data_IF_141062819534
#
_entry.id   IF_141062819534
#
_cell.length_a   1.000
_cell.length_b   1.000
_cell.length_c   1.000
_cell.angle_alpha   90.00
_cell.angle_beta   90.00
_cell.angle_gamma   90.00
#
_symmetry.space_group_name_H-M   'P 1'
#
loop_
_entity.id
_entity.type
_entity.pdbx_description
1 polymer ?
#
# COMPACT_ATOMS: atom_id res chain seq x y z
N UNK A 1 77.92 -33.42 12.53
CA UNK A 1 77.33 -31.92 12.44
C UNK A 1 77.48 -31.63 11.07
N UNK A 2 76.40 -31.14 9.96
CA UNK A 2 76.75 -31.30 8.50
C UNK A 2 75.40 -30.06 8.67
N UNK A 3 75.55 -28.99 7.65
CA UNK A 3 74.60 -28.17 7.39
C UNK A 3 74.83 -28.36 5.86
N UNK A 4 73.54 -28.14 5.75
CA UNK A 4 73.39 -27.96 4.15
C UNK A 4 73.29 -26.46 3.72
N UNK A 5 73.29 -26.60 2.26
CA UNK A 5 73.76 -25.62 1.66
C UNK A 5 72.66 -24.34 0.90
N UNK A 6 72.71 -23.55 1.54
CA UNK A 6 71.40 -22.33 0.79
C UNK A 6 72.14 -21.71 -0.72
N UNK A 7 72.05 -22.43 -1.92
CA UNK A 7 72.53 -22.15 -3.42
C UNK A 7 71.24 -22.18 -4.39
N UNK A 8 70.54 -22.03 -4.04
CA UNK A 8 69.47 -21.84 -5.62
C UNK A 8 68.32 -21.12 -4.87
N UNK A 9 68.62 -19.71 -4.71
CA UNK A 9 67.45 -18.66 -4.80
C UNK A 9 67.23 -17.14 -4.99
N UNK A 10 68.16 -17.17 -6.22
CA UNK A 10 68.25 -15.43 -7.18
C UNK A 10 68.08 -15.82 -8.09
N UNK A 11 67.82 -17.08 -9.21
CA UNK A 11 67.59 -16.83 -10.86
C UNK A 11 66.18 -16.70 -10.73
N UNK A 12 65.16 -16.81 -9.89
CA UNK A 12 63.67 -16.34 -10.48
C UNK A 12 63.26 -15.33 -10.14
N UNK A 13 64.11 -14.65 -9.66
CA UNK A 13 63.99 -13.05 -8.83
C UNK A 13 64.28 -12.37 -10.91
N UNK A 14 65.34 -12.30 -11.67
CA UNK A 14 65.44 -11.89 -12.59
C UNK A 14 64.89 -12.31 -13.66
N UNK A 15 63.81 -13.50 -13.89
CA UNK A 15 62.94 -13.65 -14.91
C UNK A 15 62.06 -12.85 -14.81
N UNK A 16 61.43 -12.45 -13.82
CA UNK A 16 60.55 -11.69 -13.43
C UNK A 16 60.65 -10.45 -13.83
N UNK A 17 61.91 -9.80 -13.52
CA UNK A 17 61.85 -8.16 -13.44
C UNK A 17 61.78 -8.02 -15.14
N UNK A 18 62.71 -9.13 -16.09
CA UNK A 18 62.73 -9.06 -17.53
C UNK A 18 61.08 -8.87 -18.09
N UNK A 19 60.51 -10.02 -17.83
CA UNK A 19 58.88 -9.99 -18.36
C UNK A 19 58.21 -8.63 -18.28
N UNK A 20 58.08 -8.07 -17.07
CA UNK A 20 57.81 -6.10 -17.16
C UNK A 20 58.61 -5.47 -17.76
N UNK A 21 59.70 -5.37 -18.04
CA UNK A 21 60.44 -4.30 -19.01
C UNK A 21 59.79 -4.51 -20.63
N UNK A 22 59.31 -5.18 -20.99
CA UNK A 22 59.03 -5.19 -22.44
C UNK A 22 57.76 -5.49 -22.80
N UNK A 23 56.78 -5.39 -21.97
CA UNK A 23 55.15 -4.78 -21.86
C UNK A 23 55.40 -3.72 -22.92
N UNK A 24 55.37 -3.18 -24.13
CA UNK A 24 54.80 -2.85 -24.90
C UNK A 24 53.72 -2.15 -24.57
N UNK A 25 53.39 -0.34 -25.32
CA UNK A 25 52.18 0.14 -24.93
C UNK A 25 51.24 -0.52 -24.97
N UNK A 26 51.06 -1.30 -25.83
CA UNK A 26 49.92 -2.08 -26.36
C UNK A 26 49.45 -3.22 -25.91
N UNK A 27 50.44 -4.24 -25.22
CA UNK A 27 49.99 -4.81 -23.98
C UNK A 27 49.30 -4.04 -22.51
N UNK A 28 49.64 -3.05 -22.32
CA UNK A 28 49.07 -1.87 -21.16
C UNK A 28 47.84 -1.83 -21.32
N UNK A 29 47.40 -1.38 -22.85
CA UNK A 29 45.69 -0.73 -22.96
C UNK A 29 44.94 -2.25 -23.16
N UNK A 30 45.65 -3.29 -23.18
CA UNK A 30 44.76 -5.08 -23.24
C UNK A 30 44.62 -5.62 -22.08
N UNK A 31 45.13 -5.07 -21.38
CA UNK A 31 45.06 -5.07 -19.72
C UNK A 31 44.27 -4.39 -19.04
N UNK A 32 44.41 -3.08 -18.94
CA UNK A 32 43.57 -1.99 -18.64
C UNK A 32 41.99 -2.56 -18.77
N UNK A 33 41.77 -2.79 -20.74
CA UNK A 33 40.51 -3.11 -21.15
C UNK A 33 39.55 -4.29 -19.88
N UNK A 34 40.66 -5.47 -20.22
CA UNK A 34 40.17 -6.53 -18.86
C UNK A 34 39.88 -6.09 -17.68
N UNK A 35 40.81 -5.58 -17.34
CA UNK A 35 40.18 -4.90 -16.08
C UNK A 35 39.12 -4.51 -15.59
N UNK A 36 39.14 -3.27 -17.05
CA UNK A 36 37.68 -2.22 -16.37
C UNK A 36 36.49 -2.93 -16.83
N UNK A 37 36.51 -4.39 -17.87
CA UNK A 37 35.76 -5.01 -18.24
C UNK A 37 35.37 -5.99 -16.96
N UNK A 38 36.07 -6.67 -16.38
CA UNK A 38 35.68 -7.24 -14.89
C UNK A 38 35.08 -6.34 -13.93
N UNK A 39 35.71 -4.80 -13.66
CA UNK A 39 34.96 -3.75 -12.43
C UNK A 39 33.68 -3.25 -13.11
N UNK A 40 33.49 -3.28 -14.47
CA UNK A 40 31.70 -3.44 -15.15
C UNK A 40 31.38 -4.39 -14.58
N UNK A 41 31.55 -5.99 -15.02
CA UNK A 41 30.42 -6.88 -14.98
C UNK A 41 30.56 -6.54 -13.17
N UNK A 42 31.61 -6.41 -12.56
CA UNK A 42 30.93 -6.64 -10.62
C UNK A 42 30.05 -5.43 -10.30
N UNK A 43 30.32 -4.37 -10.95
CA UNK A 43 28.87 -3.20 -10.75
C UNK A 43 27.50 -3.70 -11.54
N UNK A 44 27.81 -4.21 -12.29
CA UNK A 44 26.60 -4.95 -12.65
C UNK A 44 26.03 -5.72 -12.09
N UNK A 45 26.70 -6.78 -11.19
CA UNK A 45 26.32 -8.02 -10.32
C UNK A 45 25.84 -7.21 -9.00
N UNK A 46 26.47 -6.64 -8.55
CA UNK A 46 25.91 -5.69 -7.59
C UNK A 46 24.48 -4.64 -7.63
N UNK A 47 24.61 -4.00 -8.66
CA UNK A 47 23.20 -3.23 -8.95
C UNK A 47 21.76 -4.28 -9.38
N UNK A 48 22.49 -5.30 -9.74
CA UNK A 48 21.73 -6.73 -10.13
C UNK A 48 20.80 -7.37 -8.73
N UNK A 49 21.96 -7.36 -7.91
CA UNK A 49 21.54 -7.99 -6.17
C UNK A 49 20.98 -7.20 -6.04
N UNK A 50 20.75 -5.67 -5.80
CA UNK A 50 20.26 -4.64 -4.97
C UNK A 50 18.77 -4.51 -5.87
N UNK A 51 18.87 -5.09 -6.89
CA UNK A 51 17.38 -5.26 -7.74
C UNK A 51 16.29 -5.84 -7.39
N UNK A 52 17.19 -7.33 -7.20
CA UNK A 52 16.39 -8.63 -6.73
C UNK A 52 16.30 -8.06 -5.76
N UNK A 53 16.77 -7.23 -4.89
CA UNK A 53 15.91 -7.40 -2.99
C UNK A 53 14.91 -6.05 -3.49
N UNK A 54 15.28 -4.85 -3.95
CA UNK A 54 14.02 -4.56 -4.23
C UNK A 54 13.09 -5.07 -4.49
N UNK A 55 13.24 -5.70 -5.72
CA UNK A 55 12.22 -6.34 -6.18
C UNK A 55 10.75 -6.86 -5.07
N UNK A 56 11.90 -8.07 -4.05
CA UNK A 56 11.33 -8.67 -3.01
C UNK A 56 10.58 -7.98 -2.00
N UNK A 57 11.16 -6.58 -1.72
CA UNK A 57 10.99 -5.63 -0.65
C UNK A 57 9.61 -4.79 -1.45
N UNK A 58 9.34 -4.65 -2.95
CA UNK A 58 7.94 -4.02 -3.40
C UNK A 58 7.18 -5.49 -3.62
N UNK A 59 7.59 -6.53 -3.76
CA UNK A 59 6.25 -7.47 -3.34
C UNK A 59 6.32 -7.95 -1.97
N UNK A 60 6.63 -7.48 -1.08
CA UNK A 60 6.10 -7.90 0.38
C UNK A 60 5.20 -6.85 0.68
N UNK A 61 5.70 -5.54 0.18
CA UNK A 61 4.75 -4.26 0.30
C UNK A 61 3.39 -4.11 -0.33
N UNK A 62 3.60 -5.37 -1.54
CA UNK A 62 2.21 -5.29 -2.62
C UNK A 62 1.73 -6.35 -1.10
N UNK A 63 1.60 -7.33 -0.97
CA UNK A 63 1.06 -7.94 0.05
C UNK A 63 0.99 -7.45 1.23
N UNK A 64 1.19 -6.55 1.58
CA UNK A 64 0.93 -5.50 2.50
C UNK A 64 -0.30 -4.84 2.21
N UNK A 65 -0.15 -3.94 1.52
CA UNK A 65 -0.66 -3.07 0.95
C UNK A 65 -2.53 -3.80 0.65
N UNK A 66 -2.48 -4.95 0.01
CA UNK A 66 -3.58 -6.19 -0.37
C UNK A 66 -4.06 -6.17 1.05
N UNK A 67 -3.29 -6.97 2.17
CA UNK A 67 -4.07 -6.92 3.62
C UNK A 67 -4.57 -5.58 4.14
N UNK A 68 -3.92 -4.23 4.09
CA UNK A 68 -4.79 -3.28 4.59
C UNK A 68 -6.20 -2.99 3.67
N UNK A 69 -6.36 -3.17 2.67
CA UNK A 69 -7.20 -3.20 1.45
C UNK A 69 -8.68 -4.16 1.90
N UNK A 70 -8.04 -5.66 2.62
CA UNK A 70 -9.13 -6.44 2.70
C UNK A 70 -9.71 -5.85 4.24
N UNK A 71 -8.54 -5.34 5.16
CA UNK A 71 -8.86 -4.74 6.06
C UNK A 71 -9.83 -3.47 6.01
N UNK A 72 -9.50 -2.77 5.80
CA UNK A 72 -10.45 -1.54 4.93
C UNK A 72 -11.86 -2.01 4.36
N UNK A 73 -11.96 -2.66 3.30
CA UNK A 73 -12.95 -3.49 3.50
C UNK A 73 -14.15 -3.97 4.12
N UNK A 74 -13.45 -4.86 4.99
CA UNK A 74 -13.71 -5.85 6.17
C UNK A 74 -14.64 -4.81 7.20
N UNK A 75 -13.60 -3.68 7.43
CA UNK A 75 -14.21 -2.88 8.51
C UNK A 75 -15.51 -1.87 7.85
N UNK A 76 -15.31 -1.27 6.75
CA UNK A 76 -16.71 -0.87 5.76
C UNK A 76 -17.74 -1.97 6.05
N UNK A 77 -17.56 -2.76 5.57
CA UNK A 77 -18.62 -3.79 5.38
C UNK A 77 -19.54 -4.13 7.07
N UNK A 78 -18.86 -3.80 7.99
CA UNK A 78 -19.35 -3.75 9.37
C UNK A 78 -20.11 -2.71 9.63
N UNK A 79 -19.79 -1.41 9.33
CA UNK A 79 -20.54 -0.22 9.23
C UNK A 79 -22.01 -0.60 8.75
N UNK A 80 -21.92 -0.79 7.55
CA UNK A 80 -22.87 -1.28 7.15
C UNK A 80 -24.16 -2.18 7.57
N UNK A 81 -23.06 -3.34 7.62
CA UNK A 81 -24.34 -4.55 8.42
C UNK A 81 -24.70 -3.80 10.13
N UNK A 82 -23.71 -2.88 10.74
CA UNK A 82 -24.48 -2.07 12.25
C UNK A 82 -25.39 -1.56 11.88
N UNK A 83 -25.62 -0.96 10.97
CA UNK A 83 -26.91 0.32 10.37
C UNK A 83 -27.60 -0.51 10.41
N UNK A 84 -28.25 -1.86 9.64
CA UNK A 84 -29.28 -2.32 9.44
C UNK A 84 -29.67 -3.30 10.99
N UNK A 85 -29.08 -3.67 11.68
CA UNK A 85 -29.35 -3.55 12.94
C UNK A 85 -30.15 -2.90 13.88
N UNK A 86 -29.26 -1.97 14.08
CA UNK A 86 -30.05 -0.56 14.81
C UNK A 86 -31.33 0.11 13.69
N UNK A 87 -31.30 -0.07 12.71
CA UNK A 87 -32.58 0.46 12.34
C UNK A 87 -33.65 -0.22 12.38
N UNK A 88 -33.49 -1.66 12.61
CA UNK A 88 -34.67 -2.86 12.93
C UNK A 88 -34.83 -2.84 13.99
N UNK A 89 -33.75 -2.79 15.03
CA UNK A 89 -34.21 -2.45 16.62
C UNK A 89 -35.21 -1.12 17.25
N UNK A 90 -34.36 -0.04 16.53
CA UNK A 90 -35.11 0.69 16.17
C UNK A 90 -36.29 1.15 16.10
N UNK A 91 -36.84 0.39 15.07
CA UNK A 91 -38.71 0.36 14.57
C UNK A 91 -39.22 -0.70 15.77
N UNK A 92 -39.16 -1.55 16.14
CA UNK A 92 -39.69 -2.11 16.94
C UNK A 92 -39.76 -1.31 18.77
N UNK A 93 -39.37 -0.02 19.07
CA UNK A 93 -39.87 0.19 20.25
C UNK A 93 -40.52 1.60 20.07
N UNK A 94 -41.05 1.86 19.05
CA UNK A 94 -41.94 2.82 18.84
C UNK A 94 -43.31 2.74 18.55
N UNK A 95 -43.24 1.39 19.11
CA UNK A 95 -44.88 0.62 19.11
C UNK A 95 -45.48 0.69 20.61
N UNK A 96 -44.82 1.17 21.22
CA UNK A 96 -45.42 0.98 22.66
C UNK A 96 -44.95 2.37 24.20
N UNK A 97 -45.16 2.99 24.11
CA UNK A 97 -45.52 3.79 25.20
C UNK A 97 -46.65 5.09 25.65
N UNK A 98 -47.59 4.80 25.53
CA UNK A 98 -48.37 5.91 26.35
C UNK A 98 -47.95 5.67 27.56
N UNK A 99 -48.33 6.75 28.49
CA UNK A 99 -48.88 7.19 29.67
C UNK A 99 -47.96 6.93 30.88
N UNK A 100 -47.47 7.90 31.75
CA UNK A 100 -47.11 8.07 33.15
C UNK A 100 -46.19 8.98 33.24
N UNK A 101 -46.68 10.44 33.78
CA UNK A 101 -46.43 11.18 35.01
C UNK A 101 -46.10 10.99 36.43
N UNK A 102 -45.21 11.26 36.73
CA UNK A 102 -44.70 13.16 37.03
C UNK A 102 -43.04 12.88 37.70
N UNK A 103 -42.81 14.00 37.91
CA UNK A 103 -41.68 15.30 39.11
C UNK A 103 -40.67 14.27 39.27
N UNK A 104 -39.94 15.09 39.10
CA UNK A 104 -38.72 15.58 39.69
C UNK A 104 -37.88 16.36 39.02
N UNK A 105 -38.37 17.77 39.37
CA UNK A 105 -37.65 19.10 38.77
C UNK A 105 -35.93 19.12 39.52
N UNK A 106 -35.26 18.23 38.77
CA UNK A 106 -33.68 18.19 38.52
C UNK A 106 -33.29 18.88 37.58
N UNK A 107 -32.86 20.03 37.49
CA UNK A 107 -31.76 20.85 36.18
C UNK A 107 -31.69 19.93 34.69
N UNK A 108 -32.06 20.53 34.33
CA UNK A 108 -32.66 20.48 32.68
C UNK A 108 -30.80 20.47 32.16
N UNK A 109 -29.83 20.72 32.49
CA UNK A 109 -28.61 21.31 32.13
C UNK A 109 -28.02 19.63 32.27
N UNK A 110 -27.48 19.30 31.20
CA UNK A 110 -26.54 18.00 30.78
C UNK A 110 -26.97 16.63 32.33
N UNK A 111 -28.26 15.95 31.35
CA UNK A 111 -28.16 14.58 32.62
C UNK A 111 -27.90 13.19 31.33
N UNK A 112 -26.45 13.38 31.48
CA UNK A 112 -25.85 11.72 30.88
C UNK A 112 -26.76 10.42 31.62
N UNK A 113 -27.69 9.88 31.66
CA UNK A 113 -28.00 8.46 31.89
C UNK A 113 -27.18 7.66 31.72
N UNK A 114 -26.49 6.96 33.05
CA UNK A 114 -25.41 5.80 33.40
C UNK A 114 -25.75 4.94 32.66
N UNK A 115 -27.13 4.63 31.95
CA UNK A 115 -28.00 3.44 31.55
C UNK A 115 -27.58 3.83 29.88
N UNK A 116 -27.00 5.01 29.72
CA UNK A 116 -26.65 5.43 28.22
C UNK A 116 -27.53 5.70 27.17
N UNK A 117 -28.68 5.86 27.94
CA UNK A 117 -30.33 6.39 27.58
C UNK A 117 -30.06 7.86 27.03
N UNK A 118 -29.76 8.27 25.92
CA UNK A 118 -30.16 10.00 25.86
C UNK A 118 -31.83 10.20 25.72
N UNK A 119 -31.41 11.19 26.57
CA UNK A 119 -33.24 11.75 27.10
C UNK A 119 -33.67 12.95 25.41
N UNK A 120 -34.47 12.70 24.76
CA UNK A 120 -34.99 13.40 23.33
C UNK A 120 -34.88 14.47 24.33
N UNK A 121 -34.09 15.35 24.04
CA UNK A 121 -33.89 17.15 24.02
C UNK A 121 -34.66 18.13 23.23
N UNK A 122 -34.95 19.17 23.59
CA UNK A 122 -35.46 20.47 22.36
C UNK A 122 -35.09 20.25 21.07
N UNK A 123 -33.68 20.16 21.39
CA UNK A 123 -32.38 20.03 19.70
C UNK A 123 -32.63 19.05 19.18
N UNK A 124 -32.79 18.13 19.74
CA UNK A 124 -33.07 16.67 18.64
C UNK A 124 -34.67 16.53 18.05
N UNK A 125 -35.48 17.54 18.38
CA UNK A 125 -36.55 18.03 17.27
C UNK A 125 -36.35 18.91 16.51
N UNK A 126 -35.11 19.50 16.37
CA UNK A 126 -34.66 20.73 15.80
C UNK A 126 -34.24 20.12 14.54
N UNK A 127 -35.07 20.40 13.33
CA UNK A 127 -34.86 20.31 12.07
C UNK A 127 -34.29 21.29 11.61
N UNK A 128 -32.66 21.56 11.45
CA UNK A 128 -31.63 22.31 10.76
C UNK A 128 -32.11 22.70 9.44
N UNK A 129 -32.20 21.56 8.58
CA UNK A 129 -32.30 21.41 7.33
C UNK A 129 -33.67 22.69 6.92
N UNK A 130 -35.21 22.02 7.51
CA UNK A 130 -35.95 22.88 7.08
C UNK A 130 -36.01 24.57 7.84
N UNK A 131 -35.62 24.58 8.61
CA UNK A 131 -34.93 26.15 9.04
C UNK A 131 -33.93 26.64 8.08
N UNK A 132 -33.10 26.25 8.04
CA UNK A 132 -32.31 26.66 6.84
C UNK A 132 -32.80 26.94 4.92
N UNK A 133 -33.90 26.23 4.60
CA UNK A 133 -34.82 26.03 3.79
C UNK A 133 -36.04 27.37 4.29
N UNK A 134 -36.05 27.78 5.32
CA UNK A 134 -37.37 28.61 5.48
C UNK A 134 -36.28 30.32 5.55
N UNK A 135 -35.19 30.00 5.65
CA UNK A 135 -34.38 31.25 5.89
C UNK A 135 -33.71 31.80 4.46
N UNK A 136 -33.64 30.33 3.64
CA UNK A 136 -33.32 31.00 2.22
C UNK A 136 -34.56 31.13 1.44
N UNK A 137 -35.82 30.61 1.77
CA UNK A 137 -37.10 31.63 1.39
C UNK A 137 -37.45 32.95 1.69
N UNK A 138 -36.86 33.17 3.30
CA UNK A 138 -37.05 34.53 3.55
C UNK A 138 -35.98 35.63 2.79
N UNK A 139 -34.64 34.91 2.75
CA UNK A 139 -33.81 35.73 2.24
C UNK A 139 -34.26 35.79 0.64
N UNK A 140 -34.76 35.31 -0.19
CA UNK A 140 -35.19 34.96 -1.57
C UNK A 140 -36.26 36.20 -1.49
N UNK A 141 -37.60 36.52 -0.51
CA UNK A 141 -38.51 36.91 -0.47
C UNK A 141 -38.34 38.68 -0.52
N UNK A 142 -37.04 38.93 0.30
CA UNK A 142 -35.98 39.85 1.07
C UNK A 142 -35.12 40.70 -0.26
N UNK A 143 -34.89 39.80 -1.19
CA UNK A 143 -33.71 39.96 -1.77
C UNK A 143 -34.41 40.40 -3.59
N UNK A 144 -36.01 39.80 -3.66
CA UNK A 144 -36.76 40.08 -5.16
C UNK A 144 -37.25 41.42 -5.20
N UNK A 145 -36.05 42.19 -4.67
CA UNK A 145 -36.12 43.97 -4.53
C UNK A 145 -35.47 43.94 -6.05
N UNK A 146 -34.70 44.22 -6.41
CA UNK A 146 -33.68 44.19 -7.34
C UNK A 146 -32.86 42.90 -8.25
N UNK A 147 -32.47 43.27 -9.33
CA UNK A 147 -32.00 42.88 -10.23
C UNK A 147 -32.76 41.79 -11.42
N UNK A 148 -33.27 41.99 -12.25
CA UNK A 148 -34.07 41.55 -13.57
C UNK A 148 -32.39 41.97 -14.67
N UNK A 149 -31.49 40.97 -14.69
CA UNK A 149 -31.22 41.09 -16.28
C UNK A 149 -30.59 39.70 -16.47
N UNK A 150 -30.36 39.20 -17.51
CA UNK A 150 -29.63 38.50 -18.39
C UNK A 150 -29.40 36.87 -17.57
N UNK A 151 -29.29 36.06 -18.37
CA UNK A 151 -29.26 35.86 -20.29
C UNK A 151 -28.34 34.86 -20.48
N UNK A 152 -28.51 33.96 -21.16
CA UNK A 152 -27.45 32.87 -21.52
C UNK A 152 -27.95 31.65 -22.06
N UNK A 153 -28.63 31.27 -22.91
CA UNK A 153 -29.05 29.80 -23.88
C UNK A 153 -27.39 29.44 -24.09
N UNK A 154 -27.59 28.15 -24.31
CA UNK A 154 -26.30 27.48 -25.11
C UNK A 154 -26.48 25.90 -24.86
N UNK A 155 -26.99 25.33 -25.63
CA UNK A 155 -26.79 24.83 -26.68
C UNK A 155 -25.94 23.38 -27.16
N UNK A 156 -26.63 22.56 -26.99
CA UNK A 156 -26.15 21.02 -27.85
C UNK A 156 -24.70 20.76 -28.37
N UNK A 157 -23.90 19.97 -28.03
CA UNK A 157 -22.65 19.24 -28.30
C UNK A 157 -22.92 17.95 -28.37
N UNK A 158 -23.28 17.51 -29.63
CA UNK A 158 -23.63 16.19 -29.80
C UNK A 158 -22.25 15.03 -30.22
N UNK A 159 -22.08 13.51 -30.14
CA UNK A 159 -21.70 12.72 -31.46
C UNK A 159 -19.91 12.58 -31.27
N UNK A 160 -19.91 11.44 -30.53
CA UNK A 160 -19.40 10.20 -31.67
C UNK A 160 -18.14 9.58 -31.10
N UNK A 161 -17.28 8.66 -30.97
CA UNK A 161 -17.76 7.42 -32.06
C UNK A 161 -17.03 6.34 -30.75
N UNK A 162 -17.21 5.20 -31.02
CA UNK A 162 -16.52 3.79 -31.58
C UNK A 162 -15.53 3.30 -30.44
N UNK A 163 -15.37 2.28 -30.25
CA UNK A 163 -14.34 1.14 -30.84
C UNK A 163 -13.93 0.70 -29.22
N UNK A 164 -13.52 -0.81 -29.57
CA UNK A 164 -12.52 -1.55 -29.13
C UNK A 164 -13.14 -3.02 -28.36
N UNK A 165 -13.96 -3.73 -29.12
CA UNK A 165 -13.30 -5.27 -28.29
C UNK A 165 -12.12 -5.63 -28.58
N UNK A 166 -12.07 -6.05 -27.76
CA UNK A 166 -10.84 -7.37 -27.80
C UNK A 166 -11.16 -8.51 -26.69
N UNK A 167 -11.45 -9.57 -26.90
CA UNK A 167 -11.76 -10.63 -26.18
C UNK A 167 -10.10 -11.63 -26.35
N UNK A 168 -9.30 -11.19 -25.04
CA UNK A 168 -8.42 -12.36 -24.83
C UNK A 168 -7.99 -13.42 -24.40
N UNK A 169 -8.45 -14.20 -25.45
CA UNK A 169 -8.71 -15.61 -24.59
C UNK A 169 -7.24 -16.81 -24.87
N UNK A 170 -6.22 -16.66 -23.44
CA UNK A 170 -5.04 -17.05 -23.24
C UNK A 170 -5.04 -18.42 -22.06
N UNK A 171 -5.15 -19.88 -22.62
CA UNK A 171 -3.92 -20.21 -22.72
C UNK A 171 -4.12 -20.93 -21.12
N UNK A 172 -4.50 -22.02 -20.81
CA UNK A 172 -4.62 -23.18 -20.03
C UNK A 172 -3.37 -24.10 -20.38
N UNK A 173 -2.53 -24.20 -20.04
CA UNK A 173 -1.00 -25.00 -19.93
C UNK A 173 -1.18 -25.71 -18.99
N UNK A 174 -1.29 -26.93 -18.48
CA UNK A 174 -1.27 -28.01 -17.95
C UNK A 174 0.22 -28.47 -17.78
N UNK A 175 1.06 -27.95 -16.01
CA UNK A 175 1.91 -28.94 -16.05
C UNK A 175 1.80 -29.95 -15.13
N UNK A 176 2.14 -30.96 -15.50
CA UNK A 176 2.56 -31.75 -14.59
C UNK A 176 2.60 -32.44 -13.07
N UNK A 177 1.96 -33.58 -12.76
CA UNK A 177 1.68 -33.98 -11.11
C UNK A 177 3.50 -34.81 -11.42
N UNK A 178 4.67 -34.40 -10.51
CA UNK A 178 5.16 -35.67 -10.18
C UNK A 178 5.58 -35.02 -9.01
N UNK A 179 5.52 -35.43 -7.77
CA UNK A 179 5.80 -37.11 -7.31
C UNK A 179 7.02 -37.27 -6.59
N UNK A 180 7.34 -36.53 -5.37
CA UNK A 180 7.97 -37.12 -4.51
C UNK A 180 7.78 -37.02 -3.13
N UNK A 181 7.50 -38.89 -2.68
CA UNK A 181 7.53 -39.46 -1.41
C UNK A 181 8.32 -39.02 -0.50
N UNK A 182 7.96 -39.37 0.87
CA UNK A 182 8.48 -39.83 1.70
C UNK A 182 9.61 -39.24 2.47
N UNK A 183 9.14 -38.40 3.59
CA UNK A 183 9.86 -38.37 5.08
C UNK A 183 9.37 -37.80 5.91
N UNK A 184 7.88 -38.99 6.47
CA UNK A 184 6.81 -38.76 7.48
C UNK A 184 7.83 -38.79 8.94
N UNK A 185 8.53 -37.83 9.50
CA UNK A 185 9.30 -38.25 10.98
C UNK A 185 8.22 -37.92 11.49
N UNK A 186 7.47 -38.68 12.24
CA UNK A 186 6.37 -38.84 13.35
C UNK A 186 7.58 -38.28 14.43
N UNK A 187 7.70 -36.56 14.57
CA UNK A 187 8.27 -36.23 16.24
C UNK A 187 6.66 -35.26 16.90
N UNK A 188 6.31 -35.65 17.43
CA UNK A 188 4.95 -34.93 18.31
C UNK A 188 6.00 -34.01 19.12
N UNK A 189 5.14 -33.53 18.89
CA UNK A 189 5.42 -32.07 19.80
C UNK A 189 3.63 -31.75 20.26
N UNK A 190 3.98 -32.26 21.66
CA UNK A 190 3.08 -31.89 22.61
C UNK A 190 2.71 -30.44 22.42
N UNK A 191 1.19 -30.75 22.16
CA UNK A 191 0.97 -29.06 21.95
C UNK A 191 0.53 -28.17 22.90
N UNK A 192 1.32 -27.48 23.31
CA UNK A 192 1.29 -25.44 23.98
C UNK A 192 -0.07 -25.69 23.59
N UNK A 193 -1.45 -25.46 23.90
CA UNK A 193 -2.26 -24.50 23.81
C UNK A 193 -2.22 -23.35 24.27
N UNK A 194 -1.16 -22.40 23.09
CA UNK A 194 -1.54 -21.28 23.32
C UNK A 194 -2.98 -20.46 23.37
N UNK A 195 -3.27 -20.31 24.32
CA UNK A 195 -4.67 -19.32 24.84
C UNK A 195 -4.74 -18.33 23.46
N UNK A 196 -5.53 -19.00 22.40
CA UNK A 196 -6.22 -17.87 21.40
C UNK A 196 -6.04 -16.44 21.67
N UNK A 197 -5.37 -15.57 22.49
CA UNK A 197 -5.96 -14.38 22.45
C UNK A 197 -6.59 -13.65 21.17
N UNK A 198 -7.79 -13.51 20.80
CA UNK A 198 -8.36 -13.02 19.95
C UNK A 198 -7.75 -12.02 19.47
N UNK A 199 -7.25 -12.23 18.15
CA UNK A 199 -6.60 -11.38 17.81
C UNK A 199 -7.73 -9.59 17.98
N UNK A 200 -7.77 -8.76 18.06
CA UNK A 200 -8.94 -7.92 18.38
C UNK A 200 -8.61 -7.17 16.96
N UNK A 201 -9.68 -6.97 16.19
CA UNK A 201 -9.62 -6.82 14.92
C UNK A 201 -9.38 -5.35 14.88
N UNK A 202 -8.25 -4.97 13.83
CA UNK A 202 -7.52 -4.02 14.03
C UNK A 202 -8.98 -2.55 13.70
N UNK A 203 -8.62 -1.29 14.20
CA UNK A 203 -9.85 -0.53 14.09
C UNK A 203 -9.32 0.71 12.75
N UNK A 204 -10.16 1.38 12.50
CA UNK A 204 -9.73 2.35 11.30
C UNK A 204 -8.95 3.09 11.20
N UNK A 205 -8.33 3.55 12.83
CA UNK A 205 -7.10 4.49 12.94
C UNK A 205 -6.08 3.43 12.76
N UNK A 206 -6.02 2.70 13.01
CA UNK A 206 -5.12 1.38 13.12
C UNK A 206 -4.16 1.21 12.04
N UNK A 207 -5.19 0.91 10.69
CA UNK A 207 -5.68 1.05 9.54
C UNK A 207 -4.94 1.95 8.50
N UNK A 208 -5.25 3.60 9.20
CA UNK A 208 -4.64 4.62 8.88
C UNK A 208 -3.52 4.73 8.83
N UNK A 209 -2.86 4.20 10.25
CA UNK A 209 -1.56 4.78 10.54
C UNK A 209 -0.75 3.57 9.41
N UNK A 210 -1.33 2.49 8.99
CA UNK A 210 -0.37 1.25 8.63
C UNK A 210 -0.60 1.54 6.95
N UNK A 211 -1.46 2.06 6.52
CA UNK A 211 -1.28 2.87 5.07
C UNK A 211 -0.24 4.00 4.93
N UNK A 212 -0.25 4.91 5.56
CA UNK A 212 0.56 6.24 6.35
C UNK A 212 2.26 5.34 6.15
N UNK A 213 2.28 4.18 7.00
CA UNK A 213 3.87 3.33 6.82
C UNK A 213 4.11 2.71 5.53
N UNK A 214 3.36 2.34 5.10
CA UNK A 214 3.27 1.45 3.56
C UNK A 214 3.56 3.10 2.78
N UNK A 215 3.00 4.05 2.81
CA UNK A 215 3.31 5.20 1.89
C UNK A 215 4.52 5.79 2.00
N UNK A 216 4.80 5.76 3.51
CA UNK A 216 7.01 5.79 3.46
C UNK A 216 7.93 4.86 3.21
N UNK A 217 7.47 3.50 2.93
CA UNK A 217 7.84 2.54 2.67
C UNK A 217 8.27 2.57 1.86
N UNK A 218 7.55 2.77 0.67
CA UNK A 218 7.50 2.88 -0.67
C UNK A 218 7.93 3.71 -1.31
N UNK A 219 7.88 5.22 -0.51
CA UNK A 219 8.74 6.20 -1.04
C UNK A 219 10.48 5.91 -0.82
N UNK A 220 10.68 5.21 0.27
CA UNK A 220 11.80 4.97 0.69
C UNK A 220 12.63 3.74 -0.75
N UNK A 221 11.72 2.94 -0.88
CA UNK A 221 12.13 1.66 -2.03
C UNK A 221 12.65 2.23 -3.38
N UNK A 222 11.70 3.40 -3.51
CA UNK A 222 12.11 4.26 -4.88
C UNK A 222 12.69 5.21 -4.90
N UNK A 223 13.13 5.93 -3.31
CA UNK A 223 14.85 6.93 -3.40
C UNK A 223 15.83 5.67 -3.29
N UNK A 224 15.56 4.51 -3.04
CA UNK A 224 16.71 3.80 -3.02
C UNK A 224 17.02 3.34 -4.61
N UNK A 225 15.70 2.73 -5.56
CA UNK A 225 15.41 2.41 -6.82
C UNK A 225 16.56 3.65 -7.74
N UNK A 226 16.17 4.68 -7.69
CA UNK A 226 16.98 6.01 -8.05
C UNK A 226 18.61 5.84 -7.63
N UNK A 227 18.96 5.64 -6.85
CA UNK A 227 20.10 5.84 -6.26
C UNK A 227 21.11 4.56 -7.12
N UNK A 228 20.74 3.29 -7.75
CA UNK A 228 20.64 2.42 -8.66
C UNK A 228 20.91 3.09 -10.20
N UNK A 229 22.47 2.73 -10.22
CA UNK A 229 23.18 2.73 -11.85
C UNK A 229 23.66 1.96 -11.86
N UNK A 230 23.81 1.70 -13.73
CA UNK A 230 24.02 0.38 -14.42
C UNK A 230 23.94 0.43 -15.65
N UNK A 231 24.50 -0.79 -16.40
CA UNK A 231 23.92 -0.69 -18.11
C UNK A 231 22.52 -1.13 -18.49
N UNK A 232 22.76 -1.25 -19.91
CA UNK A 232 21.12 -1.13 -20.35
C UNK A 232 19.87 -2.17 -19.57
N UNK A 233 20.80 -2.94 -19.36
CA UNK A 233 19.87 -4.54 -18.76
C UNK A 233 19.00 -3.79 -16.80
N UNK A 234 20.42 -3.68 -16.11
CA UNK A 234 20.37 -2.40 -14.96
C UNK A 234 18.82 -1.61 -15.31
N UNK A 235 18.92 -0.72 -16.30
CA UNK A 235 17.85 0.31 -16.39
C UNK A 235 16.82 -0.47 -17.00
N UNK A 236 16.76 -0.93 -17.65
CA UNK A 236 15.26 -1.98 -18.44
C UNK A 236 14.60 -2.73 -16.83
N UNK A 237 14.84 -3.33 -16.10
CA UNK A 237 14.82 -4.22 -14.68
C UNK A 237 14.43 -2.69 -13.35
N UNK A 238 15.02 -1.51 -13.58
CA UNK A 238 14.59 -0.41 -12.81
C UNK A 238 13.43 -0.08 -13.07
N UNK A 239 12.95 0.13 -14.76
CA UNK A 239 11.95 1.16 -15.04
C UNK A 239 11.11 0.01 -15.06
N UNK A 240 11.29 -1.15 -14.96
CA UNK A 240 9.99 -2.49 -14.92
C UNK A 240 9.85 -1.85 -13.11
N UNK A 241 10.56 -1.98 -12.29
CA UNK A 241 10.34 -1.72 -10.96
C UNK A 241 9.61 -0.35 -10.51
N UNK A 242 10.49 0.59 -11.24
CA UNK A 242 9.34 2.34 -10.76
C UNK A 242 8.35 1.74 -11.38
N UNK A 243 8.18 1.40 -12.74
CA UNK A 243 5.99 0.95 -12.98
C UNK A 243 5.45 0.40 -11.94
N UNK A 244 6.12 -0.51 -11.30
CA UNK A 244 5.41 -1.39 -10.23
C UNK A 244 5.28 -0.45 -9.33
N UNK A 245 6.16 0.36 -9.04
CA UNK A 245 5.88 0.47 -7.82
C UNK A 245 4.69 1.92 -7.91
N UNK A 246 4.42 2.89 -8.91
CA UNK A 246 3.80 3.12 -9.35
C UNK A 246 1.73 3.22 -9.49
N UNK A 247 1.81 1.41 -9.77
CA UNK A 247 0.94 0.70 -9.51
C UNK A 247 0.64 0.64 -8.25
N UNK A 248 1.08 0.38 -7.40
CA UNK A 248 1.52 -0.15 -5.85
C UNK A 248 1.08 1.57 -5.42
N UNK A 249 1.42 2.42 -5.94
CA UNK A 249 1.12 3.82 -5.29
C UNK A 249 -0.84 4.03 -5.64
N UNK A 250 -1.05 3.89 -6.48
CA UNK A 250 -2.35 4.00 -7.23
C UNK A 250 -3.52 3.12 -6.09
N UNK A 251 -3.00 2.26 -6.07
CA UNK A 251 -3.53 0.92 -5.33
C UNK A 251 -3.56 1.45 -3.44
N UNK A 252 -2.52 2.17 -2.82
CA UNK A 252 -2.47 2.99 -1.50
C UNK A 252 -3.46 4.18 -1.51
N UNK A 253 -3.41 4.70 -2.51
CA UNK A 253 -4.08 6.00 -3.09
C UNK A 253 -5.61 5.91 -3.02
N UNK A 254 -6.33 4.68 -3.20
CA UNK A 254 -7.71 4.05 -3.62
C UNK A 254 -7.85 3.64 -2.28
N UNK A 255 -6.66 2.99 -1.43
CA UNK A 255 -7.18 2.29 0.06
C UNK A 255 -7.41 3.88 0.97
N UNK A 256 -6.88 5.02 0.70
CA UNK A 256 -6.72 5.87 1.07
C UNK A 256 -8.20 7.10 0.99
N UNK A 257 -8.72 6.84 0.13
CA UNK A 257 -9.84 7.52 -0.41
C UNK A 257 -11.01 6.48 0.36
N UNK A 258 -10.86 5.44 0.27
CA UNK A 258 -11.93 4.43 0.70
C UNK A 258 -12.08 4.68 2.67
N UNK A 259 -11.02 5.63 3.03
CA UNK A 259 -10.49 5.42 4.57
C UNK A 259 -10.93 7.24 5.17
N UNK A 260 -11.20 8.11 3.76
CA UNK A 260 -11.29 9.18 4.25
C UNK A 260 -12.98 9.35 4.35
#
# INVERSE_FOLDING_TARGET
MRFPSTATSTSFLLLAAIGWLTLTSSGRATLTYIWEGDRDKARKRVALRQLKFLRAELTSLADRIERARERTNKALRKEEEGRDEEEEEGGRREGEKEEGESAASTSAYYHFSSSGRKFKNKWDEYDVERELERLEQEEKREGNGEEKLGGGEGREGSEEEEGGEANGQIGREGRSVEGRREGRKEGGREGEREGGKEKKRPTLGQVRTEVGELQSDLEKAMGHLDSVRGDEEVRRRRKALVLRSHELFTDLDEVTQRLL
#
